data_IF_421762387205
#
_entry.id   IF_421762387205
#
_cell.length_a   1.000
_cell.length_b   1.000
_cell.length_c   1.000
_cell.angle_alpha   90.00
_cell.angle_beta   90.00
_cell.angle_gamma   90.00
#
_symmetry.space_group_name_H-M   'P 1'
#
loop_
_entity.id
_entity.type
_entity.pdbx_description
1 polymer ?
#
# COMPACT_ATOMS: atom_id res chain seq x y z
N UNK A 1 -19.91 16.70 -3.33
CA UNK A 1 -20.59 15.53 -2.65
C UNK A 1 -19.50 15.07 -1.53
N UNK A 2 -19.44 15.18 -0.75
CA UNK A 2 -18.28 13.84 0.18
C UNK A 2 -19.02 12.71 -0.27
N UNK A 3 -18.03 11.66 0.15
CA UNK A 3 -18.48 10.14 -0.15
C UNK A 3 -18.53 9.85 0.95
N UNK A 4 -19.96 8.86 1.12
CA UNK A 4 -20.58 8.29 2.48
C UNK A 4 -19.59 7.94 3.64
N UNK A 5 -19.72 8.40 4.99
CA UNK A 5 -18.49 7.71 5.94
C UNK A 5 -18.80 6.59 6.00
N UNK A 6 -17.31 5.77 6.30
CA UNK A 6 -17.44 4.33 5.99
C UNK A 6 -16.93 3.89 7.35
N UNK A 7 -16.98 3.03 8.40
CA UNK A 7 -16.92 2.61 9.54
C UNK A 7 -16.23 1.25 9.13
N UNK A 8 -14.79 1.29 9.92
CA UNK A 8 -14.33 0.06 9.57
C UNK A 8 -14.59 -0.59 11.34
N UNK A 9 -15.37 -1.92 11.11
CA UNK A 9 -15.34 -2.73 12.53
C UNK A 9 -13.81 -3.04 13.04
N UNK A 10 -13.58 -2.96 14.49
CA UNK A 10 -12.53 -3.34 15.53
C UNK A 10 -12.27 -4.81 14.37
N UNK A 11 -10.78 -4.87 14.92
CA UNK A 11 -10.07 -6.04 14.05
C UNK A 11 -10.64 -6.43 12.33
N UNK A 12 -11.06 -5.16 11.72
CA UNK A 12 -11.30 -5.73 10.62
C UNK A 12 -10.65 -4.19 9.54
N UNK A 13 -10.94 -4.45 8.17
CA UNK A 13 -10.47 -3.74 7.21
C UNK A 13 -11.45 -3.25 6.16
N UNK A 14 -10.96 -2.09 5.34
CA UNK A 14 -11.65 -1.36 4.45
C UNK A 14 -10.60 -1.41 3.02
N UNK A 15 -11.20 -1.09 2.16
CA UNK A 15 -10.35 -0.62 0.99
C UNK A 15 -11.13 0.12 0.26
N UNK A 16 -10.62 1.32 -0.62
CA UNK A 16 -11.47 2.03 -1.50
C UNK A 16 -10.26 2.51 -2.36
N UNK A 17 -11.20 2.63 -3.55
CA UNK A 17 -10.21 3.09 -4.59
C UNK A 17 -9.99 4.81 -4.97
N UNK A 18 -8.48 5.50 -4.73
CA UNK A 18 -8.64 6.44 -4.94
C UNK A 18 -7.94 7.11 -5.91
N UNK A 19 -8.96 7.97 -6.96
CA UNK A 19 -8.49 8.82 -7.98
C UNK A 19 -7.25 9.57 -7.66
N UNK A 20 -6.08 9.92 -8.88
CA UNK A 20 -5.20 10.92 -8.45
C UNK A 20 -5.68 12.32 -8.11
N UNK A 21 -5.64 13.16 -7.07
CA UNK A 21 -5.83 14.29 -6.82
C UNK A 21 -7.11 14.03 -5.58
N UNK A 22 -7.67 12.82 -5.39
CA UNK A 22 -8.53 12.66 -4.55
C UNK A 22 -8.35 12.81 -2.88
N UNK A 23 -9.10 12.89 -2.08
CA UNK A 23 -7.70 12.81 -0.44
C UNK A 23 -9.16 12.10 -0.09
N UNK A 24 -8.22 10.84 0.84
CA UNK A 24 -9.37 10.12 1.95
C UNK A 24 -8.76 10.52 3.47
N UNK A 25 -9.88 10.15 3.99
CA UNK A 25 -9.47 11.03 5.48
C UNK A 25 -10.07 9.68 6.45
N UNK A 26 -8.84 9.44 6.94
CA UNK A 26 -8.88 8.38 8.28
C UNK A 26 -9.48 8.95 9.57
N UNK A 27 -10.39 8.68 10.28
CA UNK A 27 -10.65 8.94 11.52
C UNK A 27 -10.61 8.29 12.75
N UNK A 28 -10.02 8.29 13.72
CA UNK A 28 -10.01 7.66 14.62
C UNK A 28 -11.11 7.70 15.98
N UNK A 29 -12.36 7.33 15.70
CA UNK A 29 -13.30 7.12 16.72
C UNK A 29 -13.21 7.37 18.52
N UNK A 30 -12.46 6.67 18.90
CA UNK A 30 -12.08 6.29 20.63
C UNK A 30 -10.46 6.81 20.43
N UNK A 31 -9.52 7.25 19.80
CA UNK A 31 -8.43 7.92 20.22
C UNK A 31 -7.52 6.89 20.38
N UNK A 32 -7.99 5.76 20.36
CA UNK A 32 -6.51 4.65 21.05
C UNK A 32 -6.39 3.54 19.70
N UNK A 33 -7.31 3.43 18.99
CA UNK A 33 -7.12 2.40 17.36
C UNK A 33 -6.08 3.03 17.00
N UNK A 34 -5.31 1.86 16.94
CA UNK A 34 -3.75 1.87 15.42
C UNK A 34 -4.14 0.96 14.46
N UNK A 35 -4.11 1.62 13.61
CA UNK A 35 -4.38 1.19 12.04
C UNK A 35 -3.20 0.52 11.25
N UNK A 36 -2.81 -0.26 10.43
CA UNK A 36 -2.13 -0.74 9.41
C UNK A 36 -2.27 0.19 8.13
N UNK A 37 -1.20 1.07 7.51
CA UNK A 37 -1.86 1.70 5.59
C UNK A 37 -1.36 1.07 4.98
N UNK A 38 -1.61 0.49 3.96
CA UNK A 38 -1.26 0.47 2.49
C UNK A 38 -1.75 0.92 1.58
N UNK A 39 -0.68 1.64 0.57
CA UNK A 39 -1.63 2.03 -0.60
C UNK A 39 -0.93 1.27 -1.56
N UNK A 40 -1.58 1.41 -3.06
CA UNK A 40 -1.30 0.29 -4.30
C UNK A 40 -1.23 0.91 -5.47
N UNK A 41 -0.32 0.85 -6.18
CA UNK A 41 -1.01 1.88 -7.31
C UNK A 41 -1.28 0.99 -8.67
N UNK A 42 -3.25 0.70 -9.16
CA UNK A 42 -3.44 0.37 -10.25
C UNK A 42 -3.33 0.85 -11.43
N UNK A 43 -2.99 -0.14 -12.40
CA UNK A 43 -3.01 0.58 -13.76
C UNK A 43 -4.19 1.09 -13.80
N UNK A 44 -3.72 2.30 -15.00
CA UNK A 44 -4.95 2.89 -15.52
C UNK A 44 -4.83 3.36 -17.04
N UNK A 45 -5.99 3.06 -17.67
CA UNK A 45 -6.08 3.32 -19.09
C UNK A 45 -5.88 4.69 -19.74
N UNK A 46 -6.10 5.75 -19.24
CA UNK A 46 -6.10 7.28 -19.30
C UNK A 46 -4.32 7.12 -18.71
N UNK A 47 -3.68 6.61 -18.48
CA UNK A 47 -2.10 7.11 -18.60
C UNK A 47 -1.35 6.12 -19.58
N UNK A 48 -1.41 5.94 -20.70
CA UNK A 48 -0.34 5.04 -21.45
C UNK A 48 0.85 5.33 -20.72
N UNK A 49 1.18 6.40 -20.38
CA UNK A 49 2.54 6.44 -19.84
C UNK A 49 2.07 6.17 -17.84
N UNK A 50 3.30 5.07 -17.88
CA UNK A 50 3.60 4.25 -16.70
C UNK A 50 3.95 5.80 -15.34
N UNK A 51 3.50 5.61 -14.33
CA UNK A 51 3.59 6.17 -13.56
C UNK A 51 4.59 6.85 -13.32
N UNK A 52 4.57 8.23 -13.38
CA UNK A 52 6.03 9.48 -13.10
C UNK A 52 6.64 9.64 -14.16
N UNK A 53 7.29 11.10 -14.22
CA UNK A 53 8.03 11.54 -14.51
C UNK A 53 9.52 10.77 -14.53
N UNK A 54 9.72 10.56 -13.53
CA UNK A 54 11.30 8.63 -13.45
C UNK A 54 10.63 7.61 -13.50
N UNK A 55 10.58 7.41 -15.26
CA UNK A 55 10.53 6.18 -15.84
C UNK A 55 12.08 5.72 -15.43
N UNK A 56 12.72 5.46 -14.15
CA UNK A 56 14.27 4.78 -14.25
C UNK A 56 14.25 3.87 -15.72
N UNK A 57 14.69 4.32 -16.63
CA UNK A 57 14.87 4.52 -18.19
C UNK A 57 15.13 2.73 -18.05
N UNK A 58 14.18 1.77 -18.84
CA UNK A 58 14.44 0.69 -19.36
C UNK A 58 15.20 0.08 -19.94
N UNK A 59 16.56 1.03 -19.77
CA UNK A 59 17.88 1.18 -20.58
C UNK A 59 17.84 -0.83 -20.38
N UNK A 60 18.57 -1.06 -21.91
CA UNK A 60 18.48 -2.37 -22.39
C UNK A 60 18.81 -3.09 -20.81
N UNK A 61 18.90 -4.62 -20.86
CA UNK A 61 19.18 -5.02 -19.59
C UNK A 61 20.59 -4.89 -19.01
N UNK A 62 19.97 -4.46 -17.77
CA UNK A 62 21.12 -4.08 -16.31
C UNK A 62 22.67 -4.53 -16.56
N UNK A 63 22.67 -5.78 -17.48
CA UNK A 63 23.78 -6.21 -18.00
C UNK A 63 23.05 -7.08 -18.97
N UNK A 64 23.92 -7.79 -19.83
CA UNK A 64 23.68 -8.62 -20.57
C UNK A 64 23.13 -9.92 -20.36
N UNK A 65 23.59 -10.36 -18.88
CA UNK A 65 23.73 -11.56 -18.02
C UNK A 65 22.41 -11.40 -17.06
N UNK A 66 21.79 -10.20 -17.25
CA UNK A 66 20.64 -10.21 -15.93
C UNK A 66 19.21 -10.07 -16.70
N UNK A 67 18.62 -10.84 -17.39
CA UNK A 67 17.51 -10.31 -18.44
C UNK A 67 16.13 -10.36 -17.71
N UNK A 68 16.31 -10.77 -16.05
CA UNK A 68 15.54 -10.85 -14.76
C UNK A 68 15.27 -9.57 -13.88
N UNK A 69 16.29 -8.45 -14.46
CA UNK A 69 16.47 -7.06 -13.77
C UNK A 69 15.09 -6.17 -13.77
N UNK A 70 14.38 -6.46 -15.50
CA UNK A 70 13.47 -6.08 -16.03
C UNK A 70 11.95 -6.47 -14.94
N UNK A 71 12.04 -7.43 -14.44
CA UNK A 71 10.89 -8.08 -13.61
C UNK A 71 11.04 -7.07 -12.33
N UNK A 72 12.06 -6.41 -12.18
CA UNK A 72 11.23 -5.26 -10.41
C UNK A 72 10.72 -4.22 -11.24
N UNK A 73 11.16 -4.02 -11.99
CA UNK A 73 10.81 -2.53 -13.10
C UNK A 73 9.56 -2.80 -13.07
N UNK A 74 8.98 -4.22 -13.96
CA UNK A 74 7.59 -4.69 -14.04
C UNK A 74 6.75 -4.88 -12.71
N UNK A 75 7.24 -4.96 -11.90
CA UNK A 75 6.67 -4.86 -10.23
C UNK A 75 5.40 -4.42 -10.10
N UNK A 76 4.04 -4.73 -9.73
CA UNK A 76 3.03 -3.39 -9.11
C UNK A 76 3.68 -2.91 -8.09
N UNK A 77 3.17 -1.64 -8.10
CA UNK A 77 3.42 -0.72 -7.23
C UNK A 77 2.66 -0.57 -6.08
N UNK A 78 3.66 -0.21 -5.08
CA UNK A 78 2.96 0.06 -3.93
C UNK A 78 3.95 0.96 -2.82
N UNK A 79 3.16 2.03 -2.04
CA UNK A 79 4.01 2.89 -0.92
C UNK A 79 4.71 1.78 0.30
N UNK A 80 6.34 1.79 -0.25
CA UNK A 80 7.09 1.70 0.73
C UNK A 80 7.63 2.29 1.73
N UNK A 81 7.83 1.92 2.82
CA UNK A 81 8.09 2.71 4.39
C UNK A 81 9.82 2.96 3.96
N UNK A 82 10.66 2.18 3.44
CA UNK A 82 12.02 2.05 3.78
C UNK A 82 12.59 3.23 2.93
N UNK A 83 12.02 2.91 1.34
CA UNK A 83 12.11 3.97 0.22
C UNK A 83 11.87 5.29 0.85
N UNK A 84 10.61 5.55 1.42
CA UNK A 84 9.92 6.79 2.13
C UNK A 84 10.98 7.14 3.08
N UNK A 85 11.61 6.73 3.85
CA UNK A 85 12.50 7.26 5.15
C UNK A 85 13.68 7.34 4.00
N UNK A 86 14.35 6.69 3.14
CA UNK A 86 15.51 7.39 2.13
C UNK A 86 15.25 8.56 1.70
N UNK A 87 14.07 8.55 1.01
CA UNK A 87 13.52 9.79 0.38
C UNK A 87 13.58 11.15 1.00
N UNK A 88 12.85 11.10 2.48
CA UNK A 88 12.65 12.08 3.37
C UNK A 88 13.41 12.25 4.69
N UNK A 89 14.41 11.44 4.42
CA UNK A 89 15.67 11.30 5.55
C UNK A 89 14.57 11.35 6.94
N UNK A 90 13.60 10.75 7.15
CA UNK A 90 12.94 11.20 8.48
C UNK A 90 12.08 9.51 9.04
N UNK A 91 12.38 9.40 9.72
CA UNK A 91 11.53 8.05 10.54
C UNK A 91 9.98 8.42 10.05
N UNK A 92 9.38 8.83 10.76
CA UNK A 92 7.62 9.37 10.89
C UNK A 92 7.94 10.75 9.88
N UNK A 93 6.31 10.30 8.99
CA UNK A 93 5.90 11.32 8.58
C UNK A 93 5.73 12.76 8.76
N UNK A 94 5.86 13.63 8.48
CA UNK A 94 5.01 14.62 8.78
C UNK A 94 4.00 15.57 7.70
N UNK A 95 3.37 16.76 8.30
CA UNK A 95 2.49 17.21 7.10
C UNK A 95 3.19 17.94 6.18
N UNK A 96 3.09 17.63 4.97
CA UNK A 96 3.18 17.91 3.61
C UNK A 96 4.11 17.21 2.80
N UNK A 97 4.79 16.07 3.60
CA UNK A 97 5.79 14.94 3.25
C UNK A 97 4.92 14.10 1.92
N UNK A 98 5.43 13.68 1.18
CA UNK A 98 4.85 12.69 0.08
C UNK A 98 5.49 11.33 0.49
N UNK A 99 4.62 10.65 0.71
CA UNK A 99 5.24 8.90 0.51
C UNK A 99 5.60 8.67 -1.13
N UNK A 100 6.61 7.53 -1.03
CA UNK A 100 6.82 7.27 -2.11
C UNK A 100 6.67 5.87 -2.12
N UNK A 101 6.12 5.24 -3.21
CA UNK A 101 6.74 3.64 -3.96
C UNK A 101 8.14 2.96 -4.36
N UNK A 102 7.74 1.86 -3.62
CA UNK A 102 9.62 0.93 -4.00
C UNK A 102 9.79 1.47 -5.51
N UNK A 103 9.19 2.42 -6.05
CA UNK A 103 9.85 2.40 -7.86
C UNK A 103 10.33 4.36 -7.45
N UNK A 104 10.34 4.85 -6.59
CA UNK A 104 10.64 6.36 -5.73
C UNK A 104 9.37 7.13 -6.48
N UNK A 105 7.90 6.52 -6.95
CA UNK A 105 7.40 7.68 -7.71
C UNK A 105 6.28 8.12 -6.12
N UNK A 106 5.75 9.08 -6.21
CA UNK A 106 4.87 9.91 -5.46
C UNK A 106 3.55 9.16 -5.78
N UNK A 107 3.14 8.34 -4.22
CA UNK A 107 1.86 8.03 -3.90
C UNK A 107 1.12 8.80 -3.42
N UNK A 108 1.18 9.27 -1.99
CA UNK A 108 0.39 9.46 -1.01
C UNK A 108 1.01 11.12 -0.48
N UNK A 109 0.23 11.85 -0.41
CA UNK A 109 0.70 13.02 0.47
C UNK A 109 -0.25 13.40 1.87
N UNK A 110 0.67 13.48 2.91
CA UNK A 110 -0.20 13.59 4.34
C UNK A 110 -0.73 15.16 4.30
N UNK A 111 -1.61 15.58 4.42
CA UNK A 111 -2.33 16.63 3.77
C UNK A 111 -2.96 17.18 5.14
N UNK A 112 -3.11 16.30 6.05
CA UNK A 112 -4.01 17.13 7.27
C UNK A 112 -3.18 16.24 8.10
N UNK A 113 -3.03 16.28 9.96
CA UNK A 113 -3.01 15.07 11.10
C UNK A 113 -3.45 16.15 12.16
N UNK A 114 -4.18 15.69 13.21
CA UNK A 114 -4.67 16.16 14.01
C UNK A 114 -4.46 15.44 15.49
N UNK A 115 -3.56 14.18 15.14
CA UNK A 115 -2.52 13.93 16.40
C UNK A 115 -1.38 14.73 17.08
N UNK A 116 -1.00 13.63 17.75
CA UNK A 116 0.69 14.38 18.12
C UNK A 116 1.41 14.05 17.28
N UNK A 117 1.52 13.69 16.14
CA UNK A 117 2.36 13.27 15.03
C UNK A 117 3.22 12.02 15.17
N UNK A 118 2.69 10.84 15.86
CA UNK A 118 3.20 9.68 15.82
C UNK A 118 2.83 8.73 15.16
N UNK A 119 3.25 8.52 14.36
CA UNK A 119 3.21 7.68 13.17
C UNK A 119 4.49 6.34 13.02
N UNK A 120 4.23 5.43 13.10
CA UNK A 120 5.56 4.51 12.78
C UNK A 120 5.60 3.92 11.59
N UNK A 121 6.82 3.94 11.26
CA UNK A 121 7.34 3.23 9.91
C UNK A 121 7.93 1.82 9.98
N UNK A 122 8.26 1.44 11.24
CA UNK A 122 9.67 0.51 11.06
C UNK A 122 8.76 -1.24 11.62
N UNK A 123 8.01 -1.18 12.41
CA UNK A 123 7.03 -2.25 12.87
C UNK A 123 6.43 -2.98 11.65
N UNK A 124 6.45 -4.62 11.06
CA UNK A 124 5.80 -5.23 10.67
C UNK A 124 4.57 -5.37 11.06
N UNK A 125 3.09 -5.41 9.82
CA UNK A 125 1.89 -5.44 10.48
C UNK A 125 1.79 -6.94 11.27
N UNK A 126 0.88 -6.93 12.18
CA UNK A 126 0.77 -8.19 13.03
C UNK A 126 0.23 -9.34 12.05
N UNK A 127 0.52 -10.43 12.39
CA UNK A 127 0.48 -11.86 11.80
C UNK A 127 0.14 -13.25 12.77
N UNK A 128 -0.12 -13.70 11.91
CA UNK A 128 -0.59 -15.34 12.92
C UNK A 128 0.71 -15.52 13.50
N UNK A 129 2.56 -15.42 13.06
CA UNK A 129 3.21 -15.75 13.82
C UNK A 129 3.50 -15.31 15.29
N UNK A 130 3.23 -13.63 14.69
CA UNK A 130 3.24 -13.04 16.09
C UNK A 130 2.73 -13.15 17.00
N UNK A 131 1.29 -13.66 16.70
CA UNK A 131 0.52 -14.19 17.67
C UNK A 131 0.70 -15.60 18.39
N UNK A 132 0.98 -16.12 17.52
CA UNK A 132 2.12 -17.43 18.09
C UNK A 132 3.02 -17.18 18.92
N UNK A 133 4.06 -16.61 18.49
CA UNK A 133 5.27 -15.86 19.59
C UNK A 133 4.42 -15.64 21.02
N UNK A 134 2.98 -14.88 21.23
CA UNK A 134 2.75 -14.23 22.26
C UNK A 134 1.80 -15.21 22.84
N UNK A 135 1.86 -16.49 22.43
CA UNK A 135 1.03 -17.48 23.41
C UNK A 135 -0.08 -17.98 23.13
N UNK A 136 -0.93 -17.16 21.68
CA UNK A 136 -2.29 -17.35 21.52
C UNK A 136 -2.50 -18.74 20.86
N UNK A 137 -3.06 -19.48 21.27
CA UNK A 137 -4.13 -20.41 21.00
C UNK A 137 -5.17 -20.46 19.96
N UNK A 138 -4.83 -20.62 18.74
CA UNK A 138 -5.59 -20.93 18.01
C UNK A 138 -5.64 -19.87 17.17
N UNK A 139 -6.69 -19.90 16.47
CA UNK A 139 -6.65 -18.60 15.14
C UNK A 139 -6.95 -16.82 15.85
N UNK A 140 -6.22 -15.81 15.10
CA UNK A 140 -6.75 -14.60 15.95
C UNK A 140 -6.58 -13.96 14.76
N UNK A 141 -7.14 -12.83 14.12
CA UNK A 141 -7.10 -11.57 13.42
C UNK A 141 -6.38 -10.81 13.08
N UNK A 142 -5.42 -10.36 12.43
CA UNK A 142 -4.59 -9.86 12.20
C UNK A 142 -4.58 -9.03 10.91
N UNK A 143 -3.35 -7.86 11.03
CA UNK A 143 -3.89 -6.83 9.93
C UNK A 143 -2.81 -7.51 8.65
N UNK A 144 -2.16 -8.38 8.67
CA UNK A 144 -1.62 -9.03 7.50
C UNK A 144 -2.70 -9.99 6.98
N UNK A 145 -3.20 -10.98 7.62
CA UNK A 145 -4.59 -11.45 6.75
C UNK A 145 -5.99 -10.56 6.66
N UNK A 146 -5.96 -9.43 7.26
CA UNK A 146 -6.77 -8.37 6.91
C UNK A 146 -6.28 -7.80 5.22
N UNK A 147 -5.18 -7.15 5.28
CA UNK A 147 -4.62 -7.12 4.04
C UNK A 147 -4.59 -7.90 2.63
N UNK A 148 -4.53 -9.24 3.47
CA UNK A 148 -4.75 -10.14 1.95
C UNK A 148 -5.94 -10.56 1.65
N UNK A 149 -6.91 -11.08 2.51
CA UNK A 149 -8.61 -10.84 2.34
C UNK A 149 -8.97 -9.50 1.48
N UNK A 150 -8.50 -8.15 1.46
CA UNK A 150 -8.92 -7.05 1.36
C UNK A 150 -8.52 -7.28 -0.42
N UNK A 151 -7.38 -7.52 -0.85
CA UNK A 151 -6.84 -7.56 -2.31
C UNK A 151 -7.77 -8.86 -2.75
N UNK A 152 -8.13 -9.90 -2.12
CA UNK A 152 -8.74 -11.26 -2.76
C UNK A 152 -10.32 -10.57 -2.90
N UNK A 153 -10.83 -9.91 -2.37
CA UNK A 153 -12.47 -9.19 -2.28
C UNK A 153 -12.61 -8.33 -3.63
N UNK A 154 -11.16 -7.25 -3.04
CA UNK A 154 -11.11 -6.15 -4.47
C UNK A 154 -11.02 -7.61 -5.86
N UNK A 155 -10.31 -7.91 -5.60
CA UNK A 155 -9.66 -8.79 -7.13
C UNK A 155 -10.94 -9.84 -7.65
N UNK A 156 -11.91 -10.03 -7.16
CA UNK A 156 -13.14 -10.68 -7.80
C UNK A 156 -14.40 -9.90 -7.29
N UNK A 157 -13.83 -8.38 -6.77
CA UNK A 157 -15.12 -7.92 -7.38
C UNK A 157 -15.48 -7.37 -8.35
N UNK A 158 -16.95 -7.24 -9.07
CA UNK A 158 -17.56 -6.61 -10.33
C UNK A 158 -17.46 -5.00 -10.36
N UNK A 159 -16.88 -4.48 -9.17
CA UNK A 159 -17.12 -3.27 -9.48
C UNK A 159 -15.63 -2.35 -10.13
N UNK A 160 -14.27 -3.14 -10.10
CA UNK A 160 -13.22 -3.09 -10.82
C UNK A 160 -13.17 -3.29 -12.48
N UNK A 161 -12.76 -2.41 -13.42
CA UNK A 161 -12.59 -2.87 -14.80
C UNK A 161 -11.52 -4.33 -14.37
N UNK A 162 -11.32 -5.20 -15.99
CA UNK A 162 -10.78 -6.20 -15.99
C UNK A 162 -9.32 -6.02 -15.44
N UNK A 163 -8.53 -5.06 -15.79
CA UNK A 163 -7.08 -4.48 -16.06
C UNK A 163 -6.77 -4.53 -14.41
N UNK A 164 -7.43 -4.04 -13.51
CA UNK A 164 -6.89 -3.39 -12.09
C UNK A 164 -7.35 -4.29 -11.36
N UNK A 165 -8.51 -5.57 -11.82
CA UNK A 165 -8.03 -6.92 -11.32
C UNK A 165 -7.22 -7.82 -11.63
N UNK A 166 -6.60 -7.66 -12.59
CA UNK A 166 -5.54 -8.46 -12.86
C UNK A 166 -4.09 -7.64 -12.29
N UNK A 167 -4.36 -6.33 -12.05
CA UNK A 167 -2.96 -6.08 -11.67
C UNK A 167 -3.12 -6.27 -9.77
N UNK A 168 -4.20 -6.63 -8.94
CA UNK A 168 -4.46 -6.69 -8.02
C UNK A 168 -3.91 -8.60 -7.73
N UNK A 169 -4.38 -9.37 -9.10
CA UNK A 169 -4.19 -10.66 -8.85
C UNK A 169 -2.11 -10.57 -8.66
N UNK A 170 -1.84 -10.16 -9.94
CA UNK A 170 -0.52 -9.62 -10.21
C UNK A 170 0.38 -9.37 -8.45
N UNK A 171 -0.47 -8.59 -8.25
CA UNK A 171 0.41 -8.10 -6.33
C UNK A 171 0.48 -9.21 -5.79
N UNK A 172 -1.24 -9.96 -5.68
CA UNK A 172 -1.02 -11.24 -4.81
C UNK A 172 -0.24 -12.35 -5.09
N UNK A 173 0.21 -12.62 -6.48
CA UNK A 173 1.40 -13.62 -7.09
C UNK A 173 2.99 -13.35 -6.18
N UNK A 174 3.41 -11.96 -6.90
CA UNK A 174 4.38 -11.39 -6.69
C UNK A 174 5.06 -11.52 -5.10
N UNK A 175 4.08 -11.09 -4.08
CA UNK A 175 4.45 -10.91 -2.29
C UNK A 175 4.12 -12.60 -2.04
N UNK A 176 3.58 -13.55 -2.71
CA UNK A 176 3.72 -14.83 -2.24
C UNK A 176 4.67 -15.32 -2.41
N UNK A 177 5.98 -14.73 -2.97
CA UNK A 177 7.52 -15.80 -3.59
C UNK A 177 8.52 -15.12 -3.14
N UNK A 178 7.88 -13.72 -2.38
CA UNK A 178 9.26 -13.33 -1.20
C UNK A 178 9.09 -14.02 0.21
#
# INVERSE_FOLDING_TARGET
MSLPIQTIPARRRAATVVKAGKKTKITNTHGNQVVDTWALALPSSALMTASSKVEAALYPNATTDSPAANAAASAPEYMSMCYCRATLLKVTPELGDVMVSQKRAPMVKLVEDKSPGVHDTLIAACDRWRYSELGVNGYHESCTDNFWDTLHSLSTSSSLPAEEKEALKSQRRSQATM
#
